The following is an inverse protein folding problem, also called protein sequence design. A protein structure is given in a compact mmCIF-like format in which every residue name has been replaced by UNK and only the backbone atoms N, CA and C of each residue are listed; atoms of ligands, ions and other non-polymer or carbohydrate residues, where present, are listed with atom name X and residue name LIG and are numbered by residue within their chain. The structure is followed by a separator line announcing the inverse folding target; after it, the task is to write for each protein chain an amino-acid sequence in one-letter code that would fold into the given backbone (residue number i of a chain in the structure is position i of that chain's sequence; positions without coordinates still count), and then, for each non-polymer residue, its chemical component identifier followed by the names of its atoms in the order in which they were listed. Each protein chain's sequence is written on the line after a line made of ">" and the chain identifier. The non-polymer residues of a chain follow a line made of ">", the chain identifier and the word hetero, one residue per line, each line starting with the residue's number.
data_IF_919096190864
#
_entry.id   IF_919096190864
#
_cell.length_a   1.000
_cell.length_b   1.000
_cell.length_c   1.000
_cell.angle_alpha   90.00
_cell.angle_beta   90.00
_cell.angle_gamma   90.00
#
_symmetry.space_group_name_H-M   'P 1'
#
loop_
_entity.id
_entity.type
_entity.pdbx_description
1 polymer ?
#
# COMPACT_ATOMS: atom_id res chain seq x y z
N UNK A 1 -13.07 3.92 9.05
CA UNK A 1 -13.28 3.15 7.79
C UNK A 1 -11.44 2.18 7.68
N UNK A 2 -10.82 2.67 8.32
CA UNK A 2 -8.93 1.78 8.32
C UNK A 2 -9.99 0.33 9.01
N UNK A 3 -10.63 0.41 9.81
CA UNK A 3 -10.81 -1.58 9.36
C UNK A 3 -11.54 -2.14 8.85
N UNK A 4 -12.20 -1.38 7.84
CA UNK A 4 -12.36 -2.15 6.80
C UNK A 4 -11.33 -2.31 5.76
N UNK A 5 -10.75 -1.32 5.24
CA UNK A 5 -9.54 -1.10 4.37
C UNK A 5 -8.51 -2.40 5.24
N UNK A 6 -8.74 -2.68 6.66
CA UNK A 6 -7.56 -3.85 7.41
C UNK A 6 -8.02 -5.12 7.53
N UNK A 7 -9.27 -5.54 6.62
CA UNK A 7 -10.18 -6.44 6.95
C UNK A 7 -10.90 -7.16 8.31
N UNK A 8 -10.46 -5.75 9.10
CA UNK A 8 -11.19 -6.40 10.99
C UNK A 8 -12.64 -6.35 10.97
N UNK A 9 -12.88 -5.32 10.23
CA UNK A 9 -14.49 -4.87 9.88
C UNK A 9 -15.13 -5.68 9.18
N UNK A 10 -14.49 -6.26 8.29
CA UNK A 10 -14.90 -7.63 7.46
C UNK A 10 -15.11 -9.03 7.75
N UNK A 11 -14.65 -9.13 9.07
CA UNK A 11 -15.22 -10.45 9.66
C UNK A 11 -16.49 -10.49 10.35
N UNK A 12 -17.11 -11.68 9.98
CA UNK A 12 -18.87 -11.85 9.74
C UNK A 12 -19.33 -10.93 8.93
N UNK A 13 -19.15 -10.66 7.77
CA UNK A 13 -19.81 -9.66 6.62
C UNK A 13 -19.99 -10.96 5.77
N UNK A 14 -20.74 -10.39 4.84
CA UNK A 14 -20.81 -11.16 3.64
C UNK A 14 -19.02 -11.27 2.80
N UNK A 15 -19.09 -12.64 1.87
CA UNK A 15 -17.28 -13.01 1.65
C UNK A 15 -17.04 -12.01 -0.03
N UNK A 16 -18.59 -11.01 -0.14
CA UNK A 16 -17.93 -10.26 -1.38
C UNK A 16 -17.74 -8.99 -0.84
N UNK A 17 -17.88 -8.54 0.42
CA UNK A 17 -16.82 -7.16 0.93
C UNK A 17 -15.33 -7.59 0.84
N UNK A 18 -14.94 -8.47 1.45
CA UNK A 18 -13.22 -8.86 1.22
C UNK A 18 -12.62 -9.00 0.23
N UNK A 19 -13.68 -9.48 -0.74
CA UNK A 19 -13.27 -10.01 -2.43
C UNK A 19 -13.12 -8.43 -3.35
N UNK A 20 -13.99 -7.43 -2.65
CA UNK A 20 -14.16 -5.70 -3.57
C UNK A 20 -12.90 -5.67 -2.89
N UNK A 21 -12.78 -5.34 -1.64
CA UNK A 21 -11.20 -4.82 -0.88
C UNK A 21 -9.89 -5.42 -1.73
N UNK A 22 -9.76 -6.51 -1.92
CA UNK A 22 -8.60 -7.20 -2.42
C UNK A 22 -8.55 -6.74 -3.91
N UNK A 23 -10.02 -6.73 -4.47
CA UNK A 23 -9.52 -6.31 -5.97
C UNK A 23 -9.42 -4.67 -6.36
N UNK A 24 -9.45 -3.92 -4.81
CA UNK A 24 -9.17 -2.48 -4.82
C UNK A 24 -7.64 -2.24 -4.45
N UNK A 25 -7.27 -3.34 -3.50
CA UNK A 25 -5.58 -3.16 -3.20
C UNK A 25 -4.93 -3.69 -4.81
N UNK A 26 -5.32 -4.37 -5.93
CA UNK A 26 -4.83 -5.31 -6.65
C UNK A 26 -4.59 -4.06 -7.89
N UNK A 27 -5.81 -2.88 -7.61
CA UNK A 27 -5.87 -2.04 -8.69
C UNK A 27 -4.81 -0.89 -8.31
N UNK A 28 -5.29 -0.64 -7.27
CA UNK A 28 -3.48 0.43 -6.58
C UNK A 28 -2.43 -0.02 -6.87
N UNK A 29 -2.22 -1.75 -6.75
CA UNK A 29 -1.48 -2.49 -6.98
C UNK A 29 -0.41 -1.91 -8.75
N UNK A 30 -1.61 -2.23 -9.39
CA UNK A 30 -1.52 -2.18 -10.65
C UNK A 30 -1.47 -0.36 -11.02
N UNK A 31 -1.53 0.53 -11.02
CA UNK A 31 -1.64 1.70 -10.81
C UNK A 31 0.21 1.96 -10.41
N UNK A 32 0.58 1.69 -9.20
CA UNK A 32 1.61 1.65 -8.86
C UNK A 32 2.67 1.64 -9.80
N UNK A 33 2.36 -0.22 -10.07
CA UNK A 33 3.15 -0.76 -11.20
C UNK A 33 3.13 0.19 -12.63
N UNK A 34 2.36 1.21 -13.47
CA UNK A 34 2.51 1.91 -14.15
C UNK A 34 3.16 3.35 -13.83
N UNK A 35 2.80 3.73 -12.58
CA UNK A 35 4.25 4.74 -12.44
C UNK A 35 5.51 4.48 -11.91
N UNK A 36 5.82 3.43 -11.85
CA UNK A 36 6.95 2.92 -11.51
C UNK A 36 7.94 2.81 -13.04
N UNK A 37 6.75 1.92 -14.16
CA UNK A 37 7.17 2.16 -15.41
C UNK A 37 7.86 3.24 -15.76
N UNK A 38 6.65 4.75 -15.77
CA UNK A 38 7.07 5.50 -16.27
C UNK A 38 8.58 6.16 -15.50
N UNK A 39 8.65 6.28 -14.50
CA UNK A 39 10.11 6.58 -13.68
C UNK A 39 11.28 6.30 -14.22
N UNK A 40 10.60 5.05 -14.83
CA UNK A 40 12.11 4.16 -15.16
C UNK A 40 12.58 4.63 -16.70
N UNK A 41 11.26 4.68 -17.32
CA UNK A 41 11.07 5.35 -18.55
C UNK A 41 12.16 6.42 -18.51
N UNK A 42 12.00 7.48 -17.65
CA UNK A 42 12.15 9.06 -17.61
C UNK A 42 13.11 9.13 -17.08
N UNK A 43 14.02 7.80 -16.59
CA UNK A 43 15.85 7.74 -15.93
C UNK A 43 15.33 8.29 -14.81
N UNK A 44 14.14 8.31 -14.05
CA UNK A 44 14.32 8.85 -12.79
C UNK A 44 14.73 7.91 -11.61
N UNK A 45 14.58 6.60 -12.49
CA UNK A 45 14.57 5.39 -11.77
C UNK A 45 15.80 4.22 -12.49
N UNK A 46 16.81 3.30 -11.75
CA UNK A 46 17.31 2.70 -12.47
C UNK A 46 16.48 1.36 -13.35
N UNK A 47 17.09 1.48 -14.53
CA UNK A 47 16.72 0.56 -15.54
C UNK A 47 16.73 -0.68 -15.00
N UNK A 48 17.58 -1.41 -14.22
CA UNK A 48 17.15 -2.93 -13.85
C UNK A 48 16.09 -2.56 -12.56
N UNK A 49 15.08 -1.31 -12.18
CA UNK A 49 14.38 -1.92 -11.12
C UNK A 49 13.53 -2.68 -11.29
N UNK A 50 13.25 -4.08 -10.67
CA UNK A 50 11.85 -5.03 -10.15
C UNK A 50 10.68 -4.04 -9.62
N UNK A 51 10.40 -3.24 -10.90
CA UNK A 51 8.69 -2.71 -10.47
C UNK A 51 7.84 -3.71 -10.08
N UNK A 52 7.88 -4.99 -9.75
CA UNK A 52 6.94 -5.68 -9.45
C UNK A 52 7.15 -5.73 -8.26
N UNK A 53 8.21 -6.20 -7.80
CA UNK A 53 8.48 -6.21 -6.18
C UNK A 53 8.74 -4.90 -5.67
N UNK A 54 8.77 -3.72 -5.78
CA UNK A 54 9.01 -2.06 -5.65
C UNK A 54 7.47 -1.65 -5.17
N UNK A 55 6.71 -2.37 -6.41
CA UNK A 55 5.09 -1.71 -6.08
C UNK A 55 4.41 -2.06 -5.20
N UNK A 56 4.65 -3.78 -4.87
CA UNK A 56 4.41 -4.71 -3.89
C UNK A 56 4.52 -4.05 -2.52
N UNK A 57 6.07 -3.84 -2.20
CA UNK A 57 6.74 -3.33 -1.48
C UNK A 57 6.18 -2.33 -0.83
N UNK A 58 5.68 -0.94 -1.60
CA UNK A 58 5.06 -0.22 -1.24
C UNK A 58 3.81 -0.31 -0.78
N UNK A 59 3.01 -1.02 -1.50
CA UNK A 59 1.29 -1.61 -0.89
C UNK A 59 1.59 -2.08 0.76
N UNK A 60 2.46 -3.13 0.63
CA UNK A 60 2.29 -3.84 1.79
C UNK A 60 2.67 -2.79 3.19
N UNK A 61 3.83 -1.78 3.03
CA UNK A 61 3.87 -0.38 3.83
C UNK A 61 2.95 0.33 4.05
N UNK A 62 1.96 1.08 3.18
CA UNK A 62 0.92 1.51 3.14
C UNK A 62 -0.25 0.03 4.28
N UNK A 63 -0.34 -0.71 3.96
CA UNK A 63 -1.33 -1.57 4.58
C UNK A 63 -0.61 -1.86 6.10
N UNK A 64 0.43 -2.18 6.27
CA UNK A 64 0.99 -2.07 7.60
C UNK A 64 1.12 -0.96 8.38
N UNK A 65 0.91 0.09 8.08
CA UNK A 65 0.49 1.42 8.77
C UNK A 65 -1.01 1.82 9.25
N UNK A 66 -1.88 1.22 8.22
CA UNK A 66 -3.14 1.29 8.11
C UNK A 66 -2.83 0.46 9.55
N UNK A 67 -3.18 -1.14 9.40
CA UNK A 67 -3.05 -2.44 10.83
C UNK A 67 -2.58 -1.56 12.02
N UNK A 68 -1.20 -0.94 11.74
CA UNK A 68 -1.35 -0.18 13.47
C UNK A 68 -1.69 0.77 14.04
N UNK A 69 -2.65 1.60 12.76
CA UNK A 69 -3.23 2.76 13.18
C UNK A 69 -4.43 2.15 13.81
N UNK A 70 -5.34 0.93 12.93
CA UNK A 70 -6.36 0.48 13.62
C UNK A 70 -6.03 -0.33 14.87
N UNK A 71 -4.90 -0.91 14.90
CA UNK A 71 -4.48 -1.64 16.23
C UNK A 71 -4.39 -1.03 17.45
N UNK A 72 -4.20 0.44 16.83
CA UNK A 72 -3.17 1.45 18.30
C UNK A 72 -4.89 2.42 18.60
N UNK A 73 -6.03 1.74 18.01
CA UNK A 73 -7.38 2.49 18.55
C UNK A 73 -7.41 4.06 17.85
N UNK A 74 -7.18 4.37 16.72
CA UNK A 74 -6.78 5.32 15.77
C UNK A 74 -5.93 6.16 17.11
N UNK A 75 -5.09 6.16 17.83
CA UNK A 75 -3.82 7.19 18.43
C UNK A 75 -2.62 7.01 17.87
N UNK A 76 -2.05 6.22 17.05
CA UNK A 76 -0.49 6.54 16.33
C UNK A 76 -1.21 6.36 14.69
N UNK A 77 -0.67 7.86 14.65
CA UNK A 77 -0.89 8.30 13.30
C UNK A 77 -0.59 7.92 11.74
N UNK A 78 -1.21 7.12 10.84
CA UNK A 78 -0.37 6.61 9.70
C UNK A 78 0.08 7.25 8.98
N UNK A 79 0.72 8.58 9.45
CA UNK A 79 1.92 8.82 8.92
C UNK A 79 2.75 9.47 9.16
N UNK A 80 2.73 9.19 10.62
CA UNK A 80 3.87 9.60 11.81
C UNK A 80 5.82 8.95 10.91
N UNK A 81 6.72 9.90 10.87
CA UNK A 81 7.90 9.08 10.25
C UNK A 81 7.98 8.83 8.44
N UNK A 82 6.60 9.24 7.70
CA UNK A 82 6.54 8.98 6.56
C UNK A 82 7.43 9.28 5.83
N UNK A 83 7.78 10.35 5.85
CA UNK A 83 8.84 10.86 4.72
C UNK A 83 10.09 10.12 4.97
N UNK A 84 10.26 9.97 5.99
CA UNK A 84 11.90 8.87 6.44
C UNK A 84 11.61 8.15 5.68
N UNK A 85 10.63 6.94 5.86
CA UNK A 85 10.18 5.57 5.42
C UNK A 85 9.95 5.62 3.77
N UNK A 86 9.51 7.03 3.17
CA UNK A 86 9.17 7.17 1.40
C UNK A 86 10.51 7.14 0.93
N UNK A 87 11.60 8.15 1.64
CA UNK A 87 12.46 8.27 1.37
C UNK A 87 13.89 6.39 0.86
N UNK A 88 13.41 5.82 1.71
CA UNK A 88 13.92 4.40 2.20
C UNK A 88 13.46 3.43 0.83
N UNK A 89 11.86 3.76 0.67
CA UNK A 89 10.88 3.46 -0.54
C UNK A 89 11.07 3.53 -1.88
N UNK A 90 11.64 4.43 -1.84
CA UNK A 90 11.74 5.85 -3.23
C UNK A 90 13.36 5.69 -3.56
N UNK A 91 14.42 5.25 -2.97
CA UNK A 91 15.43 5.17 -3.07
C UNK A 91 16.16 4.55 -4.14
#
# INVERSE_FOLDING_TARGET
>A
MTRVLVGDALVGEDERLPERMAQCLDRIEASLKQSLRMAVTQGAWPADTDIASRANLIVCAVLGRWHRYAKSGFRKSPVDGADAQLRVLLS
#
